data_IF_095515084647
#
_entry.id   IF_095515084647
#
_cell.length_a   1.000
_cell.length_b   1.000
_cell.length_c   1.000
_cell.angle_alpha   90.00
_cell.angle_beta   90.00
_cell.angle_gamma   90.00
#
_symmetry.space_group_name_H-M   'P 1'
#
loop_
_entity.id
_entity.type
_entity.pdbx_description
1 polymer ?
#
# COMPACT_ATOMS: atom_id res chain seq x y z
N UNK A 1 26.91 43.91 14.95
CA UNK A 1 26.39 43.06 15.26
C UNK A 1 24.99 42.66 13.88
N UNK A 2 24.80 41.27 14.32
CA UNK A 2 24.38 40.51 13.28
C UNK A 2 22.91 40.28 12.94
N UNK A 3 22.15 40.35 12.45
CA UNK A 3 20.59 39.36 11.85
C UNK A 3 20.27 40.11 10.54
N UNK A 4 19.53 39.23 10.02
CA UNK A 4 18.94 38.21 9.85
C UNK A 4 19.24 37.46 8.94
N UNK A 5 19.30 35.95 8.68
CA UNK A 5 19.17 34.95 7.97
C UNK A 5 17.85 34.73 7.47
N UNK A 6 17.05 35.18 6.49
CA UNK A 6 16.02 35.22 5.97
C UNK A 6 15.93 33.51 4.96
N UNK A 7 15.04 32.59 6.33
CA UNK A 7 14.46 31.17 6.55
C UNK A 7 13.52 31.04 4.92
N UNK A 8 14.19 30.73 4.00
CA UNK A 8 12.88 30.19 2.68
C UNK A 8 12.56 29.24 3.72
N UNK A 9 10.97 29.14 3.69
CA UNK A 9 10.12 28.38 3.92
C UNK A 9 9.33 28.27 2.66
N UNK A 10 10.35 27.15 2.02
CA UNK A 10 9.30 26.95 0.66
C UNK A 10 8.36 25.87 1.09
N UNK A 11 6.80 25.90 0.11
CA UNK A 11 5.76 25.13 0.61
C UNK A 11 6.47 23.93 0.60
N UNK A 12 6.25 23.05 1.58
CA UNK A 12 6.14 21.62 1.95
C UNK A 12 5.14 21.55 1.43
N UNK A 13 4.00 21.11 0.25
CA UNK A 13 2.70 20.83 -0.25
C UNK A 13 2.16 19.55 0.71
N UNK A 14 1.73 20.33 1.60
CA UNK A 14 0.80 19.69 2.76
C UNK A 14 0.62 18.24 1.92
N UNK A 15 0.47 16.81 1.80
CA UNK A 15 -0.03 16.29 1.33
C UNK A 15 -1.86 15.96 1.79
N UNK A 16 -2.74 16.78 1.21
CA UNK A 16 -3.90 16.99 1.13
C UNK A 16 -4.43 15.43 1.42
N UNK A 17 -5.01 15.53 2.91
CA UNK A 17 -5.48 13.91 3.47
C UNK A 17 -6.56 13.52 2.99
N UNK A 18 -6.18 12.38 1.89
CA UNK A 18 -7.82 11.93 0.90
C UNK A 18 -8.30 11.05 2.11
N UNK A 19 -9.73 10.95 1.84
CA UNK A 19 -10.53 9.40 2.58
C UNK A 19 -10.99 9.02 1.77
N UNK A 20 -10.42 7.73 1.54
CA UNK A 20 -10.72 6.25 0.50
C UNK A 20 -12.05 5.58 1.35
N UNK A 21 -12.89 5.51 0.27
CA UNK A 21 -14.04 4.97 0.75
C UNK A 21 -14.58 3.42 0.00
N UNK A 22 -15.45 2.88 -0.33
CA UNK A 22 -16.18 1.54 -0.71
C UNK A 22 -15.23 0.90 -1.78
N UNK A 23 -15.18 1.16 -2.87
CA UNK A 23 -14.51 0.16 -3.89
C UNK A 23 -12.61 0.33 -3.63
N UNK A 24 -12.52 2.04 -3.38
CA UNK A 24 -11.47 2.34 -3.26
C UNK A 24 -10.32 1.89 -2.23
N UNK A 25 -11.39 1.67 -1.13
CA UNK A 25 -10.79 1.26 0.27
C UNK A 25 -10.61 0.01 0.47
N UNK A 26 -11.68 -1.12 -0.36
CA UNK A 26 -11.26 -2.67 -0.79
C UNK A 26 -10.13 -2.65 -0.98
N UNK A 27 -9.76 -2.43 -2.68
CA UNK A 27 -9.00 -2.34 -3.41
C UNK A 27 -7.36 -1.53 -2.68
N UNK A 28 -7.38 -0.98 -1.62
CA UNK A 28 -6.27 -0.77 -0.40
C UNK A 28 -5.77 -1.45 0.37
N UNK A 29 -7.23 -2.37 0.68
CA UNK A 29 -6.96 -3.64 2.03
C UNK A 29 -6.47 -5.11 0.87
N UNK A 30 -7.22 -4.73 -0.08
CA UNK A 30 -6.53 -6.25 -1.20
C UNK A 30 -4.46 -5.90 -1.36
N UNK A 31 -4.47 -4.58 -2.26
CA UNK A 31 -3.02 -4.20 -2.06
C UNK A 31 -2.19 -4.50 -1.11
N UNK A 32 -2.69 -3.98 0.22
CA UNK A 32 -1.82 -4.23 1.40
C UNK A 32 -1.73 -5.58 1.57
N UNK A 33 -2.93 -6.48 1.90
CA UNK A 33 -3.05 -8.20 1.77
C UNK A 33 -1.88 -8.58 0.91
N UNK A 34 -1.88 -8.46 0.10
CA UNK A 34 -0.70 -9.11 -1.37
C UNK A 34 0.31 -8.56 -1.56
N UNK A 35 1.02 -7.09 -0.60
CA UNK A 35 1.71 -6.83 -0.50
C UNK A 35 2.65 -7.43 0.68
N UNK A 36 1.68 -7.47 1.60
CA UNK A 36 2.48 -8.17 3.36
C UNK A 36 2.61 -8.98 3.18
N UNK A 37 1.92 -10.00 2.94
CA UNK A 37 2.21 -11.40 2.56
C UNK A 37 3.09 -11.64 1.91
N UNK A 38 3.59 -11.37 0.37
CA UNK A 38 4.61 -11.78 -0.11
C UNK A 38 5.64 -11.33 0.52
N UNK A 39 5.47 -10.23 1.38
CA UNK A 39 6.89 -9.76 2.05
C UNK A 39 7.38 -10.42 3.44
N UNK A 40 5.97 -11.26 3.96
CA UNK A 40 5.89 -12.15 4.88
C UNK A 40 6.73 -13.55 4.79
N UNK A 41 6.20 -13.97 3.57
CA UNK A 41 6.47 -15.43 2.70
C UNK A 41 7.45 -15.54 2.60
N UNK A 42 8.24 -14.11 1.80
CA UNK A 42 9.82 -14.38 1.80
C UNK A 42 10.82 -14.42 3.08
N UNK A 43 9.98 -13.66 3.97
CA UNK A 43 11.16 -13.19 5.42
C UNK A 43 10.97 -14.94 6.23
N UNK A 44 9.66 -15.57 5.68
CA UNK A 44 10.26 -16.97 6.00
C UNK A 44 10.68 -17.73 5.62
N UNK A 45 11.11 -17.54 4.51
CA UNK A 45 11.86 -18.53 2.83
C UNK A 45 11.04 -19.22 2.75
N UNK A 46 9.92 -19.23 2.43
CA UNK A 46 8.24 -19.60 1.54
C UNK A 46 8.23 -18.98 0.81
N UNK A 47 8.65 -17.79 -0.03
CA UNK A 47 8.42 -17.07 -0.91
C UNK A 47 9.93 -17.13 -1.69
N UNK A 48 10.57 -16.81 -3.19
CA UNK A 48 11.72 -16.51 -3.87
C UNK A 48 11.71 -15.18 -3.44
N UNK A 49 12.38 -14.33 -3.28
CA UNK A 49 12.67 -12.61 -3.87
C UNK A 49 12.47 -12.13 -4.84
N UNK A 50 12.41 -12.74 -5.99
CA UNK A 50 11.78 -13.02 -7.62
C UNK A 50 10.28 -12.89 -7.56
N UNK A 51 9.70 -13.98 -6.95
CA UNK A 51 8.35 -14.06 -6.77
C UNK A 51 7.24 -12.94 -5.71
N UNK A 52 8.24 -12.66 -4.88
CA UNK A 52 8.01 -11.30 -4.40
C UNK A 52 8.17 -10.01 -4.60
N UNK A 53 8.69 -9.74 -5.98
CA UNK A 53 8.85 -8.53 -6.82
C UNK A 53 7.48 -8.70 -7.91
N UNK A 54 7.47 -9.81 -8.16
CA UNK A 54 5.95 -9.76 -8.86
C UNK A 54 4.83 -9.28 -7.85
N UNK A 55 4.25 -9.74 -6.97
CA UNK A 55 3.41 -9.70 -5.89
C UNK A 55 3.16 -8.19 -5.77
N UNK A 56 4.74 -7.73 -5.32
CA UNK A 56 4.42 -5.80 -5.44
C UNK A 56 4.10 -5.30 -6.67
N UNK A 57 4.81 -5.73 -7.61
CA UNK A 57 4.31 -5.05 -8.74
C UNK A 57 2.69 -5.14 -9.06
N UNK A 58 2.01 -6.36 -9.18
CA UNK A 58 0.79 -6.33 -9.17
C UNK A 58 -0.63 -5.30 -7.93
N UNK A 59 0.58 -4.83 -6.84
CA UNK A 59 -0.15 -4.44 -5.86
C UNK A 59 0.55 -2.80 -6.25
N UNK A 60 1.21 -2.57 -7.29
CA UNK A 60 1.08 -1.16 -7.72
C UNK A 60 0.45 -1.20 -8.73
N UNK A 61 0.02 -2.15 -9.44
CA UNK A 61 -0.67 -2.42 -10.47
C UNK A 61 -2.56 -1.78 -9.88
N UNK A 62 -2.64 -2.59 -8.61
CA UNK A 62 -4.10 -2.41 -8.43
C UNK A 62 -4.07 -1.22 -7.63
N UNK A 63 -3.49 -0.48 -7.11
CA UNK A 63 -3.04 1.34 -7.05
C UNK A 63 -3.58 2.03 -7.84
N UNK A 64 -2.82 2.00 -8.92
CA UNK A 64 -2.49 2.42 -9.71
C UNK A 64 -4.13 2.63 -10.26
N UNK A 65 -4.99 1.42 -10.61
CA UNK A 65 -6.02 1.17 -11.61
C UNK A 65 -7.22 2.18 -10.76
N UNK A 66 -7.41 1.21 -9.71
CA UNK A 66 -8.30 1.46 -8.52
C UNK A 66 -8.38 2.14 -7.67
N UNK A 67 -7.59 2.66 -7.25
CA UNK A 67 -7.08 3.86 -5.85
C UNK A 67 -7.07 5.40 -6.93
N UNK A 68 -7.55 6.43 -6.37
CA UNK A 68 -7.16 7.30 -7.09
C UNK A 68 -6.32 8.29 -6.23
N UNK A 69 -6.51 9.56 -6.88
CA UNK A 69 -4.87 10.22 -5.83
C UNK A 69 -3.75 10.28 -6.52
N UNK A 70 -2.59 10.78 -6.24
CA UNK A 70 -1.07 10.63 -6.39
C UNK A 70 -0.38 9.76 -5.23
N UNK A 71 0.52 9.38 -6.10
CA UNK A 71 1.22 8.18 -5.85
C UNK A 71 1.56 8.27 -4.57
N UNK A 72 2.13 9.64 -3.72
CA UNK A 72 2.43 9.68 -2.14
C UNK A 72 1.14 9.25 -1.40
N UNK A 73 0.13 9.93 -1.59
CA UNK A 73 -1.52 9.50 -0.88
C UNK A 73 -2.20 8.15 -1.04
N UNK A 74 -1.69 7.52 -2.39
CA UNK A 74 -1.61 6.48 -1.96
C UNK A 74 -0.78 5.30 -1.17
N UNK A 75 0.48 5.57 -1.38
CA UNK A 75 1.99 5.06 -0.24
C UNK A 75 0.82 5.09 1.30
N UNK A 76 0.99 6.70 1.49
CA UNK A 76 0.19 7.12 2.91
C UNK A 76 -0.46 6.61 3.06
N UNK A 77 -1.80 5.95 2.22
CA UNK A 77 -2.84 5.24 2.99
C UNK A 77 -2.91 3.65 2.60
N UNK A 78 -1.25 3.24 2.37
CA UNK A 78 -1.33 1.45 2.60
C UNK A 78 -0.72 1.88 3.60
N UNK A 79 0.39 2.48 3.72
CA UNK A 79 0.59 2.47 5.28
C UNK A 79 -0.16 2.11 6.65
N UNK A 80 -1.13 2.91 6.57
CA UNK A 80 -2.46 3.44 7.80
C UNK A 80 -2.73 1.99 7.24
N UNK A 81 -3.07 1.31 6.72
CA UNK A 81 -3.82 -0.21 6.49
C UNK A 81 -2.63 -1.36 7.04
N UNK A 82 -1.69 -1.04 6.80
CA UNK A 82 -0.30 -1.85 7.26
C UNK A 82 -0.83 -1.83 8.58
N UNK A 83 -0.47 -0.59 9.27
CA UNK A 83 -0.26 -0.85 10.52
C UNK A 83 -1.53 -0.37 11.67
N UNK A 84 -2.50 -0.60 10.59
CA UNK A 84 -3.55 -1.03 11.15
C UNK A 84 -4.15 -2.89 11.58
N UNK A 85 -3.07 -3.71 11.19
CA UNK A 85 -3.58 -5.13 11.12
C UNK A 85 -2.79 -5.86 12.32
N UNK A 86 -3.44 -6.79 12.73
CA UNK A 86 -2.98 -7.60 13.57
C UNK A 86 -2.23 -8.69 12.85
N UNK A 87 -1.02 -9.43 13.07
CA UNK A 87 0.13 -9.97 12.34
C UNK A 87 -0.46 -11.64 11.89
N UNK A 88 -1.49 -11.58 13.23
CA UNK A 88 -2.28 -12.91 13.01
C UNK A 88 -3.41 -13.56 11.98
N UNK A 89 -4.60 -12.15 12.03
CA UNK A 89 -5.46 -12.17 11.57
C UNK A 89 -4.73 -12.09 9.74
N UNK A 90 -3.53 -11.71 9.45
CA UNK A 90 -3.26 -11.37 8.21
C UNK A 90 -2.50 -12.55 7.42
N UNK A 91 -2.08 -13.83 7.82
CA UNK A 91 -2.15 -14.84 7.13
C UNK A 91 -3.34 -15.51 7.20
N UNK A 92 -4.19 -15.69 7.63
CA UNK A 92 -5.50 -16.55 7.76
C UNK A 92 -5.99 -16.04 6.58
N UNK A 93 -6.13 -14.14 6.13
CA UNK A 93 -6.62 -13.72 5.26
C UNK A 93 -6.02 -13.40 4.25
N UNK A 94 -4.76 -13.85 3.52
CA UNK A 94 -4.20 -14.17 2.76
C UNK A 94 -4.74 -15.73 2.18
N UNK A 95 -4.72 -16.55 3.26
CA UNK A 95 -4.97 -17.65 2.72
C UNK A 95 -6.60 -17.76 1.57
N UNK A 96 -7.36 -16.73 2.43
CA UNK A 96 -8.46 -17.39 2.39
C UNK A 96 -9.23 -15.41 1.07
N UNK A 97 -8.20 -15.18 0.91
CA UNK A 97 -8.70 -13.70 0.21
C UNK A 97 -7.88 -13.60 -1.18
N UNK A 98 -6.45 -13.63 -0.99
CA UNK A 98 -5.60 -13.54 -2.08
C UNK A 98 -5.98 -14.10 -3.15
N UNK A 99 -6.46 -14.79 -3.78
CA UNK A 99 -7.39 -14.81 -5.19
C UNK A 99 -8.43 -14.45 -5.64
N UNK A 100 -9.33 -13.58 -4.31
CA UNK A 100 -10.31 -13.39 -4.47
C UNK A 100 -10.20 -11.64 -4.88
N UNK A 101 -9.22 -11.23 -4.44
CA UNK A 101 -8.22 -9.69 -4.62
C UNK A 101 -8.20 -9.61 -5.81
N UNK A 102 -7.40 -10.69 -6.78
CA UNK A 102 -7.60 -10.11 -8.18
C UNK A 102 -8.64 -10.44 -8.92
N UNK A 103 -9.73 -11.39 -8.20
CA UNK A 103 -10.64 -11.22 -9.43
C UNK A 103 -11.31 -10.13 -9.23
N UNK A 104 -11.64 -9.67 -7.71
CA UNK A 104 -12.31 -8.05 -7.41
C UNK A 104 -11.87 -6.85 -7.91
N UNK A 105 -10.42 -6.97 -8.19
CA UNK A 105 -9.29 -6.40 -8.81
C UNK A 105 -8.75 -6.38 -10.30
N UNK A 106 -8.96 -6.80 -11.07
CA UNK A 106 -8.33 -7.17 -12.49
C UNK A 106 -6.86 -6.35 -12.27
N UNK A 107 -6.33 -6.46 -12.88
CA UNK A 107 -5.28 -5.85 -13.11
C UNK A 107 -4.44 -6.11 -14.89
N UNK A 108 -5.42 -6.71 -15.79
CA UNK A 108 -5.67 -6.43 -17.52
C UNK A 108 -6.42 -6.13 -18.01
#
# INVERSE_FOLDING_TARGET
>A
MACALGAGAGPAAALEARTYTGSEAAALRCANTLAYTASALEAAGRMRPVDKEIMLAITVLILERHVSGTWPQKKAALKIVRDRRDLEQTFADFERYAAQCLVQFPIN
#
